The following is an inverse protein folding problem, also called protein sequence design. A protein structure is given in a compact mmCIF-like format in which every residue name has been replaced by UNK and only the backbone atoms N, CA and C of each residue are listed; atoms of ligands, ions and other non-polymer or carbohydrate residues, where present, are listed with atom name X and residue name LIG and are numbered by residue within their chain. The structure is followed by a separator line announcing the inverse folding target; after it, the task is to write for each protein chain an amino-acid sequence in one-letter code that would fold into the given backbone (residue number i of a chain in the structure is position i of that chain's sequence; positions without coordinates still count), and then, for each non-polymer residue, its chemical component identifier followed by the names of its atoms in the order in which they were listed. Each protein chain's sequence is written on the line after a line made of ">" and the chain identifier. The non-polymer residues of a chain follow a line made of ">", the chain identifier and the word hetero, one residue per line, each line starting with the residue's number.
data_IF_079597895501
#
_entry.id   IF_079597895501
#
_cell.length_a   1.000
_cell.length_b   1.000
_cell.length_c   1.000
_cell.angle_alpha   90.00
_cell.angle_beta   90.00
_cell.angle_gamma   90.00
#
_symmetry.space_group_name_H-M   'P 1'
#
loop_
_entity.id
_entity.type
_entity.pdbx_description
1 polymer ?
#
# COMPACT_ATOMS: atom_id res chain seq x y z
N UNK A 1 58.97 57.67 69.38
CA UNK A 1 57.79 57.79 69.55
C UNK A 1 57.13 58.11 68.11
N UNK A 2 57.01 57.49 67.92
CA UNK A 2 56.42 57.58 65.72
C UNK A 2 54.60 57.80 65.80
N UNK A 3 54.27 58.84 65.43
CA UNK A 3 53.21 58.90 64.67
C UNK A 3 52.96 58.29 63.05
N UNK A 4 51.86 57.01 63.61
CA UNK A 4 51.52 56.68 62.08
C UNK A 4 50.48 57.47 61.29
N UNK A 5 50.11 57.97 60.12
CA UNK A 5 49.22 58.75 59.67
C UNK A 5 48.30 57.90 58.91
N UNK A 6 47.04 57.28 58.97
CA UNK A 6 46.55 56.70 58.31
C UNK A 6 46.24 57.51 57.03
N UNK A 7 45.97 57.27 56.34
CA UNK A 7 45.46 57.79 54.74
C UNK A 7 44.54 57.07 54.70
N UNK A 8 43.25 57.32 54.40
CA UNK A 8 42.29 56.34 53.78
C UNK A 8 41.99 56.83 52.02
N UNK A 9 42.11 55.83 51.38
CA UNK A 9 41.83 56.00 50.46
C UNK A 9 40.38 55.69 49.79
N UNK A 10 39.43 56.74 49.33
CA UNK A 10 38.68 56.48 48.62
C UNK A 10 38.37 55.99 47.39
N UNK A 11 38.06 54.92 46.67
CA UNK A 11 37.74 54.74 45.64
C UNK A 11 36.38 54.64 45.11
N UNK A 12 36.63 55.58 44.08
CA UNK A 12 34.87 55.32 43.76
C UNK A 12 34.21 54.36 42.99
N UNK A 13 33.42 53.50 44.06
CA UNK A 13 33.11 52.12 43.54
C UNK A 13 31.68 52.93 42.30
N UNK A 14 32.04 53.12 41.29
CA UNK A 14 31.20 52.94 40.18
C UNK A 14 32.38 52.89 38.40
N UNK A 15 32.67 51.08 38.52
CA UNK A 15 32.76 50.54 37.23
C UNK A 15 31.36 49.45 37.25
N UNK A 16 30.53 50.25 36.93
CA UNK A 16 29.20 49.29 36.21
C UNK A 16 29.87 48.74 34.45
N UNK A 17 30.63 47.31 34.92
CA UNK A 17 30.67 46.73 33.74
C UNK A 17 29.42 46.65 32.79
N UNK A 18 29.11 47.75 32.11
CA UNK A 18 28.21 47.60 30.71
C UNK A 18 28.19 46.61 29.89
N UNK A 19 28.43 45.38 29.93
CA UNK A 19 28.25 44.49 28.76
C UNK A 19 27.84 45.16 27.39
N UNK A 20 28.34 44.77 26.52
CA UNK A 20 27.54 45.26 25.04
C UNK A 20 26.73 45.24 24.91
N UNK A 21 26.03 46.60 24.16
CA UNK A 21 24.31 46.67 24.32
C UNK A 21 23.54 45.90 23.34
N UNK A 22 22.62 45.41 23.63
CA UNK A 22 22.00 44.48 23.16
C UNK A 22 21.60 45.12 21.59
N UNK A 23 21.29 44.56 20.74
CA UNK A 23 21.02 44.55 19.41
C UNK A 23 19.47 45.18 19.47
N UNK A 24 19.32 46.12 18.82
CA UNK A 24 18.19 46.71 18.78
C UNK A 24 16.77 46.08 18.01
N UNK A 25 15.80 46.13 18.09
CA UNK A 25 14.83 45.47 17.18
C UNK A 25 14.06 45.99 16.99
N UNK A 26 13.82 46.69 15.50
CA UNK A 26 12.43 47.22 14.90
C UNK A 26 11.73 46.36 14.04
N UNK A 27 10.34 46.10 14.05
CA UNK A 27 9.46 45.37 13.34
C UNK A 27 8.59 46.57 12.33
N UNK A 28 8.40 45.53 11.20
CA UNK A 28 7.33 46.38 9.81
C UNK A 28 5.95 45.94 10.77
N UNK A 29 4.98 46.08 10.13
CA UNK A 29 4.05 45.96 10.58
C UNK A 29 3.08 44.79 10.34
N UNK A 30 3.77 44.22 9.13
CA UNK A 30 3.26 42.96 8.32
C UNK A 30 4.21 42.18 9.44
N UNK A 31 5.67 41.98 9.72
CA UNK A 31 6.56 41.15 11.14
C UNK A 31 5.52 41.19 12.41
N UNK A 32 5.35 42.38 12.40
CA UNK A 32 4.38 42.41 13.91
C UNK A 32 3.17 41.50 13.97
N UNK A 33 2.33 41.40 12.89
CA UNK A 33 1.08 40.75 12.80
C UNK A 33 1.47 39.75 12.70
N UNK A 34 2.44 39.07 12.33
CA UNK A 34 2.87 37.65 11.80
C UNK A 34 3.31 36.82 13.08
N UNK A 35 4.55 38.20 13.90
CA UNK A 35 4.78 37.43 14.91
C UNK A 35 3.64 37.33 16.10
N UNK A 36 2.69 38.06 16.45
CA UNK A 36 1.40 38.22 17.14
C UNK A 36 0.07 36.96 16.55
N UNK A 37 0.44 36.65 15.28
CA UNK A 37 -0.58 35.76 14.91
C UNK A 37 0.03 34.29 15.36
N UNK A 38 1.86 34.14 15.54
CA UNK A 38 2.46 33.03 15.57
C UNK A 38 2.51 32.47 17.01
N UNK A 39 2.13 33.87 17.88
CA UNK A 39 2.23 33.95 19.46
C UNK A 39 0.94 33.88 20.18
N UNK A 40 0.13 33.69 19.51
CA UNK A 40 -1.66 33.33 19.67
C UNK A 40 -2.37 31.83 19.15
N UNK A 41 -1.84 31.74 18.20
CA UNK A 41 -2.45 30.36 17.03
C UNK A 41 -2.28 29.35 18.54
N UNK A 42 -3.18 28.48 18.99
CA UNK A 42 -2.79 27.27 19.47
C UNK A 42 -1.97 25.97 18.92
N UNK A 43 -2.54 26.14 17.04
CA UNK A 43 -1.78 25.40 16.73
C UNK A 43 -0.30 25.54 16.14
N UNK A 44 0.56 26.33 16.38
CA UNK A 44 1.39 26.94 16.33
C UNK A 44 2.63 26.21 17.17
N UNK A 45 3.47 25.55 16.65
CA UNK A 45 4.52 25.08 17.70
C UNK A 45 5.16 25.93 18.37
N UNK A 46 5.43 25.16 19.93
CA UNK A 46 5.55 26.17 21.11
C UNK A 46 6.82 26.77 20.97
N UNK A 47 7.44 26.17 20.38
CA UNK A 47 9.26 26.75 20.19
C UNK A 47 8.99 28.37 19.25
N UNK A 48 8.12 28.00 18.55
CA UNK A 48 7.82 29.24 17.11
C UNK A 48 7.40 29.99 18.31
N UNK A 49 6.42 30.11 18.71
CA UNK A 49 5.46 30.60 19.55
C UNK A 49 6.18 31.37 20.97
N UNK A 50 7.25 30.34 21.37
CA UNK A 50 7.55 31.23 22.27
C UNK A 50 9.11 32.73 22.01
N UNK A 51 9.77 31.83 20.95
CA UNK A 51 10.29 32.82 19.49
C UNK A 51 9.87 33.64 19.09
N UNK A 52 8.76 33.81 18.72
CA UNK A 52 8.00 35.15 18.67
C UNK A 52 7.64 36.00 19.72
N UNK A 53 7.38 35.49 20.52
CA UNK A 53 6.99 36.06 22.10
C UNK A 53 8.12 37.07 22.52
N UNK A 54 9.68 36.02 22.43
CA UNK A 54 10.83 36.64 22.50
C UNK A 54 10.79 37.86 21.81
N UNK A 55 10.78 38.02 20.31
CA UNK A 55 10.96 39.05 19.57
C UNK A 55 10.65 40.10 19.53
N UNK A 56 8.66 40.06 20.14
CA UNK A 56 8.10 41.11 20.55
C UNK A 56 8.16 41.94 21.55
N UNK A 57 8.80 40.94 22.48
CA UNK A 57 9.28 41.71 23.46
C UNK A 57 10.54 42.35 23.82
N UNK A 58 11.66 41.59 22.85
CA UNK A 58 12.53 42.81 22.26
C UNK A 58 12.35 44.39 21.40
N UNK A 59 11.51 44.30 21.20
CA UNK A 59 10.52 45.09 19.90
C UNK A 59 10.10 46.08 21.05
N UNK A 60 9.09 45.77 22.29
CA UNK A 60 8.73 46.55 23.13
C UNK A 60 10.15 47.31 23.99
N UNK A 61 10.99 47.26 23.71
CA UNK A 61 12.20 47.87 24.30
C UNK A 61 12.42 46.92 26.09
N UNK A 62 11.68 45.68 26.09
CA UNK A 62 12.33 45.36 27.00
C UNK A 62 14.13 44.68 27.20
N UNK A 63 14.32 44.57 28.08
CA UNK A 63 16.06 44.04 28.02
C UNK A 63 15.69 42.48 28.49
N UNK A 64 17.01 41.87 27.80
CA UNK A 64 16.92 40.67 27.58
C UNK A 64 16.99 39.76 29.44
N UNK A 65 17.59 40.16 30.30
CA UNK A 65 17.24 38.98 31.62
C UNK A 65 15.62 39.71 32.27
N UNK A 66 15.26 40.99 31.79
CA UNK A 66 13.69 40.96 32.28
C UNK A 66 12.73 39.88 31.28
N UNK A 67 12.80 40.07 30.58
CA UNK A 67 12.53 39.26 29.16
C UNK A 67 12.76 38.15 29.34
N UNK A 68 13.16 37.38 29.87
CA UNK A 68 14.01 36.35 30.46
C UNK A 68 13.16 35.16 31.41
N UNK A 69 13.03 36.26 32.64
CA UNK A 69 12.32 35.97 33.53
C UNK A 69 10.76 35.72 33.66
N UNK A 70 10.46 37.03 32.82
CA UNK A 70 8.77 36.96 32.28
C UNK A 70 8.74 35.61 31.16
N UNK A 71 9.61 34.93 30.52
CA UNK A 71 8.90 34.13 29.77
C UNK A 71 9.47 32.76 30.23
N UNK A 72 10.39 32.60 31.56
CA UNK A 72 10.69 31.35 32.05
C UNK A 72 11.78 31.09 31.22
N UNK A 73 12.07 31.16 30.98
CA UNK A 73 13.83 31.31 29.73
C UNK A 73 14.76 31.94 30.43
N UNK A 74 16.24 31.47 29.35
CA UNK A 74 17.81 32.26 30.17
C UNK A 74 17.78 33.17 29.37
N UNK A 75 18.60 33.98 29.98
CA UNK A 75 18.84 35.52 29.08
C UNK A 75 19.82 35.36 28.19
N UNK A 76 20.63 34.05 27.76
CA UNK A 76 21.29 33.53 25.98
C UNK A 76 20.17 32.99 25.45
N UNK A 77 19.61 32.34 25.39
CA UNK A 77 17.90 32.27 25.32
C UNK A 77 17.33 33.08 24.15
N UNK A 78 17.18 34.32 25.10
CA UNK A 78 16.55 35.41 24.52
C UNK A 78 17.46 36.30 23.20
N UNK A 79 19.15 36.25 23.86
CA UNK A 79 19.96 37.07 23.47
C UNK A 79 20.08 36.09 21.80
N UNK A 80 20.23 34.93 21.98
CA UNK A 80 19.91 33.94 20.42
C UNK A 80 18.81 34.28 19.99
N UNK A 81 18.06 34.41 19.93
CA UNK A 81 16.78 34.42 19.17
C UNK A 81 16.47 35.89 18.88
N UNK A 82 16.95 36.64 19.80
CA UNK A 82 17.04 38.67 19.46
C UNK A 82 18.28 38.51 17.94
N UNK A 83 19.26 38.17 18.05
CA UNK A 83 20.57 37.49 17.44
C UNK A 83 19.73 37.69 15.86
N UNK A 84 19.22 36.29 16.07
CA UNK A 84 18.52 35.65 14.56
C UNK A 84 17.87 36.11 14.40
N UNK A 85 16.69 36.68 14.48
CA UNK A 85 15.81 37.82 14.06
C UNK A 85 16.56 39.25 13.50
N UNK A 86 17.50 39.32 14.19
CA UNK A 86 18.04 40.82 13.41
C UNK A 86 19.06 41.00 12.03
N UNK A 87 19.50 39.23 11.85
CA UNK A 87 20.42 39.00 11.04
C UNK A 87 19.16 38.32 9.74
N UNK A 88 18.16 37.37 10.14
CA UNK A 88 17.32 36.84 9.08
C UNK A 88 16.00 36.81 8.91
N UNK A 89 15.28 37.99 9.94
CA UNK A 89 14.16 38.53 10.56
C UNK A 89 13.29 37.00 10.35
N UNK A 90 12.25 37.50 10.01
CA UNK A 90 11.06 35.93 10.55
C UNK A 90 11.57 34.72 9.93
N UNK A 91 12.44 34.30 9.02
CA UNK A 91 13.24 33.09 8.86
C UNK A 91 14.27 32.63 10.15
N UNK A 92 14.73 33.81 10.90
CA UNK A 92 15.72 33.35 11.24
C UNK A 92 14.78 32.44 12.63
N UNK A 93 13.80 32.36 12.92
CA UNK A 93 12.93 32.07 13.89
C UNK A 93 12.77 30.41 13.98
N UNK A 94 12.61 30.10 12.13
CA UNK A 94 12.64 28.99 11.91
C UNK A 94 13.29 27.37 12.52
N UNK A 95 13.30 26.52 12.37
CA UNK A 95 14.41 25.60 12.84
C UNK A 95 14.84 25.30 11.28
N UNK A 96 16.31 25.13 11.41
CA UNK A 96 16.95 24.84 10.43
C UNK A 96 16.92 23.28 10.68
N UNK A 97 17.10 22.94 9.28
CA UNK A 97 17.01 20.77 9.18
C UNK A 97 18.66 20.52 10.32
N UNK A 98 18.34 19.61 11.32
CA UNK A 98 19.42 19.30 11.58
C UNK A 98 19.87 18.76 11.09
N UNK A 99 21.00 18.40 10.38
CA UNK A 99 22.15 17.12 10.07
C UNK A 99 22.33 16.12 11.21
N UNK A 100 21.44 14.80 10.43
CA UNK A 100 21.19 13.87 11.24
C UNK A 100 22.50 13.13 11.62
N UNK A 101 22.78 11.77 12.22
CA UNK A 101 24.03 11.52 12.06
C UNK A 101 24.64 11.06 10.74
N UNK A 102 25.77 11.20 10.80
CA UNK A 102 26.66 10.98 9.28
C UNK A 102 26.59 9.55 8.93
N UNK A 103 26.31 9.30 7.99
CA UNK A 103 26.10 7.91 7.33
C UNK A 103 27.26 6.93 7.58
N UNK A 104 27.20 5.82 8.27
CA UNK A 104 28.39 4.64 8.72
C UNK A 104 28.12 3.85 7.39
N UNK A 105 27.81 3.65 7.07
CA UNK A 105 27.88 2.53 5.59
C UNK A 105 27.79 3.77 4.23
N UNK A 106 29.36 3.55 3.38
CA UNK A 106 29.32 3.83 2.33
C UNK A 106 28.35 3.52 1.11
N UNK A 107 28.26 4.55 0.07
CA UNK A 107 27.85 4.34 -1.05
C UNK A 107 28.03 2.70 -1.69
N UNK A 108 29.51 2.69 -1.53
CA UNK A 108 30.14 1.50 -2.41
C UNK A 108 29.80 0.12 -1.91
N UNK A 109 29.43 0.21 0.11
CA UNK A 109 29.22 -1.29 0.37
C UNK A 109 27.82 -1.30 0.34
N UNK A 110 27.10 -0.02 -0.09
CA UNK A 110 25.37 -0.21 -0.42
C UNK A 110 25.35 -1.04 -2.27
N UNK A 111 25.65 -0.78 -2.84
CA UNK A 111 26.03 -1.31 -4.14
C UNK A 111 26.55 -2.83 -4.21
N UNK A 112 27.48 -2.80 -3.16
CA UNK A 112 27.83 -4.39 -2.65
C UNK A 112 26.80 -5.14 -2.21
N UNK A 113 25.68 -4.57 -1.30
CA UNK A 113 24.92 -5.28 -1.39
C UNK A 113 23.62 -5.71 -2.27
N UNK A 114 23.65 -4.56 -3.25
CA UNK A 114 22.70 -4.87 -3.59
C UNK A 114 22.87 -5.73 -5.29
N UNK A 115 24.44 -5.72 -5.68
CA UNK A 115 25.47 -6.52 -6.88
C UNK A 115 25.44 -7.93 -5.92
N UNK A 116 25.15 -8.05 -4.75
CA UNK A 116 25.10 -9.63 -4.01
C UNK A 116 23.84 -10.17 -4.30
N UNK A 117 23.25 -9.30 -3.54
CA UNK A 117 21.49 -9.70 -3.84
C UNK A 117 21.05 -10.36 -4.91
N UNK A 118 21.49 -9.66 -6.23
CA UNK A 118 21.08 -9.92 -7.76
C UNK A 118 21.38 -10.96 -8.22
N UNK A 119 22.99 -10.74 -8.08
CA UNK A 119 23.86 -11.52 -8.69
C UNK A 119 24.52 -12.64 -8.37
N UNK A 120 24.35 -13.42 -7.21
CA UNK A 120 24.93 -14.31 -6.37
C UNK A 120 23.72 -14.81 -5.18
N UNK A 121 23.99 -16.04 -5.32
CA UNK A 121 23.73 -17.20 -4.48
C UNK A 121 23.93 -17.12 -3.30
N UNK A 122 23.18 -17.17 -2.29
CA UNK A 122 24.19 -17.43 -0.93
C UNK A 122 24.82 -18.40 -0.30
N UNK A 123 25.77 -18.31 0.75
CA UNK A 123 26.92 -19.24 0.55
C UNK A 123 26.22 -20.64 1.18
N UNK A 124 25.41 -20.71 1.87
CA UNK A 124 24.56 -21.99 2.16
C UNK A 124 23.66 -22.92 1.68
N UNK A 125 23.82 -22.49 0.11
CA UNK A 125 22.70 -23.32 -0.72
C UNK A 125 21.70 -22.82 -0.94
N UNK A 126 21.07 -22.00 -0.07
CA UNK A 126 19.67 -21.14 -0.35
C UNK A 126 19.38 -20.54 -1.42
N UNK A 127 18.04 -20.65 -2.06
CA UNK A 127 17.70 -20.23 -3.40
C UNK A 127 17.47 -18.60 -3.36
N UNK A 128 17.79 -17.94 -2.20
CA UNK A 128 17.84 -16.66 -2.17
C UNK A 128 18.15 -16.11 -0.90
N UNK A 129 18.76 -14.51 -0.88
CA UNK A 129 18.99 -14.06 0.64
C UNK A 129 18.43 -14.18 1.88
N UNK A 130 18.80 -14.08 2.47
CA UNK A 130 18.00 -13.85 3.90
C UNK A 130 18.88 -12.40 4.04
N UNK A 131 18.00 -11.55 4.93
CA UNK A 131 18.81 -10.45 5.57
C UNK A 131 19.57 -10.54 6.50
N UNK A 132 19.86 -11.66 7.58
CA UNK A 132 20.66 -12.24 8.32
C UNK A 132 21.91 -12.50 7.21
N UNK A 133 21.99 -13.90 6.53
CA UNK A 133 22.98 -13.93 5.25
C UNK A 133 23.52 -12.94 4.89
N UNK A 134 22.94 -12.03 4.44
CA UNK A 134 23.38 -10.94 3.98
C UNK A 134 24.55 -9.94 4.53
N UNK A 135 23.67 -9.46 5.91
CA UNK A 135 24.55 -9.15 6.85
C UNK A 135 25.96 -9.48 7.24
N UNK A 136 25.58 -10.75 7.52
CA UNK A 136 27.36 -11.71 7.82
C UNK A 136 27.81 -11.06 6.63
N UNK A 137 27.59 -11.56 5.48
CA UNK A 137 28.06 -11.29 3.95
C UNK A 137 28.90 -10.29 3.71
N UNK A 138 28.18 -9.25 3.60
CA UNK A 138 28.41 -7.61 3.52
C UNK A 138 28.91 -7.12 4.47
N UNK A 139 29.30 -7.73 5.98
CA UNK A 139 29.99 -6.99 7.68
C UNK A 139 29.06 -5.40 7.75
N UNK A 140 27.69 -6.17 8.19
CA UNK A 140 26.83 -5.09 8.16
C UNK A 140 25.89 -5.56 9.22
N UNK A 141 24.87 -4.74 9.78
CA UNK A 141 23.47 -5.22 10.67
C UNK A 141 22.66 -5.25 9.64
N UNK A 142 22.03 -5.99 10.14
CA UNK A 142 20.27 -7.07 9.43
C UNK A 142 19.56 -5.76 9.39
N UNK A 143 19.34 -4.73 10.16
CA UNK A 143 18.66 -3.33 9.92
C UNK A 143 18.67 -2.86 9.06
N UNK A 144 20.10 -2.84 8.75
CA UNK A 144 21.08 -1.50 7.61
C UNK A 144 20.51 -2.50 6.18
N UNK A 145 21.00 -3.73 6.21
CA UNK A 145 20.47 -5.02 4.97
C UNK A 145 18.76 -4.10 4.82
N UNK A 146 18.02 -4.59 5.38
CA UNK A 146 16.64 -4.44 5.15
C UNK A 146 16.24 -2.69 4.67
N UNK A 147 16.78 -1.91 5.12
CA UNK A 147 16.99 -0.38 5.00
C UNK A 147 17.40 -0.56 3.46
N UNK A 148 17.95 -1.64 2.98
CA UNK A 148 18.80 -1.13 1.57
C UNK A 148 17.64 -1.56 1.14
N UNK A 149 17.31 -3.06 0.93
CA UNK A 149 16.50 -3.29 0.20
C UNK A 149 15.20 -3.15 0.15
N UNK A 150 14.16 -2.33 1.15
CA UNK A 150 13.40 -1.33 0.76
C UNK A 150 13.70 -0.51 0.06
N UNK A 151 14.57 0.62 0.55
CA UNK A 151 15.40 1.83 -0.66
C UNK A 151 15.11 1.36 -1.99
N UNK A 152 15.74 -0.18 -2.25
CA UNK A 152 15.58 -0.29 -3.60
C UNK A 152 14.91 -1.13 -4.09
N UNK A 153 13.52 -1.68 -3.45
CA UNK A 153 12.14 -2.60 -3.39
C UNK A 153 12.56 -3.58 -3.72
N UNK A 154 13.95 -4.37 -2.96
CA UNK A 154 14.74 -5.80 -3.42
C UNK A 154 14.04 -6.25 -2.70
N UNK A 155 13.17 -7.65 -2.36
CA UNK A 155 12.62 -8.63 -1.66
C UNK A 155 12.86 -10.01 -2.48
N UNK A 156 14.41 -10.20 -2.17
CA UNK A 156 14.77 -11.96 -2.61
C UNK A 156 13.96 -13.38 -1.98
N UNK A 157 12.57 -13.04 -0.98
CA UNK A 157 12.36 -13.55 -0.62
C UNK A 157 10.84 -14.17 -1.45
N UNK A 158 10.17 -13.24 -2.07
CA UNK A 158 9.32 -13.01 -3.11
C UNK A 158 9.99 -13.61 -4.30
N UNK A 159 8.89 -14.74 -4.64
CA UNK A 159 8.78 -14.83 -6.31
C UNK A 159 7.28 -14.93 -6.29
N UNK A 160 6.92 -14.13 -8.33
CA UNK A 160 6.21 -14.37 -8.69
C UNK A 160 6.10 -14.94 -9.56
N UNK A 161 5.06 -15.78 -9.85
CA UNK A 161 4.98 -16.59 -10.94
C UNK A 161 4.22 -15.69 -12.16
N UNK A 162 4.89 -15.53 -12.97
CA UNK A 162 4.56 -15.19 -14.46
C UNK A 162 4.40 -16.33 -15.69
N UNK A 163 3.60 -15.80 -16.68
CA UNK A 163 3.83 -17.07 -18.09
C UNK A 163 3.28 -15.82 -19.03
N UNK A 164 4.26 -16.01 -19.70
CA UNK A 164 4.42 -15.17 -21.05
C UNK A 164 2.74 -16.07 -21.84
N UNK A 165 1.65 -15.49 -22.75
CA UNK A 165 0.91 -16.18 -23.42
C UNK A 165 1.30 -16.53 -24.92
N UNK A 166 1.28 -17.66 -24.75
CA UNK A 166 1.67 -17.87 -26.59
C UNK A 166 0.38 -17.90 -27.62
N UNK A 167 -0.66 -17.20 -26.94
CA UNK A 167 -1.69 -16.80 -27.81
C UNK A 167 -1.84 -16.14 -28.79
N UNK A 168 -1.83 -16.22 -30.17
CA UNK A 168 -1.50 -15.64 -31.43
C UNK A 168 -2.45 -14.47 -31.41
N UNK A 169 -3.47 -14.41 -30.51
CA UNK A 169 -4.29 -13.36 -31.19
C UNK A 169 -4.44 -12.41 -30.00
N UNK A 170 -3.28 -12.42 -29.02
CA UNK A 170 -3.39 -11.82 -27.59
C UNK A 170 -3.66 -10.38 -27.62
N UNK A 171 -3.02 -9.81 -28.21
CA UNK A 171 -3.41 -8.51 -29.00
C UNK A 171 -4.50 -8.06 -28.82
N UNK A 172 -5.63 -8.44 -29.75
CA UNK A 172 -7.05 -8.53 -30.19
C UNK A 172 -7.49 -8.48 -28.79
N UNK A 173 -7.64 -9.59 -28.48
CA UNK A 173 -7.99 -10.49 -27.27
C UNK A 173 -8.15 -9.39 -25.75
N UNK A 174 -7.17 -9.05 -25.87
CA UNK A 174 -6.54 -7.82 -24.67
C UNK A 174 -7.16 -6.73 -25.38
N UNK A 175 -7.27 -6.10 -26.20
CA UNK A 175 -7.73 -4.92 -26.63
C UNK A 175 -9.46 -4.89 -26.28
N UNK A 176 -10.19 -6.11 -26.92
CA UNK A 176 -11.62 -6.36 -27.07
C UNK A 176 -11.52 -6.07 -25.75
N UNK A 177 -11.10 -7.01 -24.45
CA UNK A 177 -11.92 -7.12 -23.15
C UNK A 177 -11.60 -5.90 -21.99
N UNK A 178 -10.59 -5.37 -22.73
CA UNK A 178 -10.13 -3.63 -21.75
C UNK A 178 -10.93 -3.09 -23.00
N UNK A 179 -11.07 -2.85 -23.83
CA UNK A 179 -12.56 -2.23 -24.70
C UNK A 179 -13.92 -2.23 -23.29
N UNK A 180 -14.32 -3.67 -23.56
CA UNK A 180 -15.68 -3.95 -22.52
C UNK A 180 -15.22 -3.25 -21.13
N UNK A 181 -14.14 -3.47 -20.66
CA UNK A 181 -14.15 -2.95 -19.32
C UNK A 181 -14.23 -1.11 -19.30
N UNK A 182 -13.59 -0.68 -20.38
CA UNK A 182 -13.42 1.05 -20.08
C UNK A 182 -14.50 1.62 -20.92
N UNK A 183 -15.19 0.96 -21.51
CA UNK A 183 -16.35 1.56 -22.88
C UNK A 183 -17.46 0.52 -22.90
N UNK A 184 -18.10 -0.03 -22.06
CA UNK A 184 -19.38 -1.22 -22.13
C UNK A 184 -20.33 -0.64 -22.90
N UNK A 185 -21.21 -1.48 -24.24
CA UNK A 185 -22.12 -1.38 -24.93
C UNK A 185 -23.13 -0.59 -24.18
N UNK A 186 -24.19 0.25 -24.76
CA UNK A 186 -24.85 1.34 -23.75
C UNK A 186 -26.05 0.46 -23.37
N UNK A 187 -26.43 -0.61 -24.11
CA UNK A 187 -27.38 -1.56 -23.60
C UNK A 187 -27.19 -3.15 -23.37
N UNK A 188 -25.76 -3.12 -23.17
CA UNK A 188 -25.19 -4.47 -22.68
C UNK A 188 -24.70 -5.00 -21.15
N UNK A 189 -24.42 -5.66 -20.18
CA UNK A 189 -24.05 -6.31 -19.50
C UNK A 189 -23.20 -7.11 -19.81
N UNK A 190 -21.81 -6.57 -18.84
CA UNK A 190 -20.75 -7.03 -19.52
C UNK A 190 -20.12 -8.05 -17.80
N UNK A 191 -20.17 -9.39 -18.36
CA UNK A 191 -20.16 -10.67 -16.89
C UNK A 191 -18.99 -11.01 -17.37
N UNK A 192 -17.76 -11.47 -16.31
CA UNK A 192 -16.35 -11.50 -15.80
C UNK A 192 -17.18 -12.92 -15.37
N UNK A 193 -16.97 -14.23 -16.43
CA UNK A 193 -17.50 -15.96 -15.77
C UNK A 193 -16.32 -16.19 -16.15
N UNK A 194 -15.91 -17.54 -15.05
CA UNK A 194 -15.18 -18.73 -14.62
C UNK A 194 -15.78 -19.37 -13.81
N UNK A 195 -15.29 -20.77 -13.40
CA UNK A 195 -15.56 -21.62 -12.62
C UNK A 195 -14.29 -21.88 -11.60
N UNK A 196 -14.53 -21.90 -9.89
CA UNK A 196 -13.28 -22.32 -9.19
C UNK A 196 -14.21 -24.15 -9.06
N UNK A 197 -13.19 -24.30 -9.57
CA UNK A 197 -13.57 -26.01 -9.65
C UNK A 197 -12.88 -26.82 -7.92
N UNK A 198 -13.27 -27.74 -7.58
CA UNK A 198 -12.85 -28.73 -6.77
C UNK A 198 -12.47 -28.48 -5.30
N UNK A 199 -13.89 -27.46 -4.98
CA UNK A 199 -13.86 -26.88 -3.69
C UNK A 199 -14.01 -28.09 -2.57
N UNK A 200 -13.27 -27.76 -1.55
CA UNK A 200 -13.17 -29.30 -0.80
C UNK A 200 -13.99 -28.81 0.78
N UNK A 201 -14.83 -29.57 1.25
CA UNK A 201 -15.04 -29.44 2.14
C UNK A 201 -14.63 -29.97 3.17
N UNK A 202 -13.91 -29.36 3.93
CA UNK A 202 -12.62 -29.95 5.14
C UNK A 202 -13.08 -30.03 6.31
N UNK A 203 -13.55 -31.03 6.94
CA UNK A 203 -13.67 -30.77 8.54
C UNK A 203 -11.86 -30.83 9.37
N UNK A 204 -12.20 -30.44 10.25
CA UNK A 204 -10.97 -30.16 11.08
C UNK A 204 -11.07 -31.71 12.54
N UNK A 205 -10.00 -32.38 12.64
CA UNK A 205 -10.14 -33.65 13.52
C UNK A 205 -10.34 -33.10 14.90
N UNK A 206 -10.09 -32.22 15.20
CA UNK A 206 -9.72 -31.29 16.67
C UNK A 206 -10.43 -30.14 16.21
N UNK A 207 -11.06 -29.25 17.43
CA UNK A 207 -11.43 -27.68 17.55
C UNK A 207 -10.16 -26.81 17.62
N UNK A 208 -10.39 -25.81 16.57
CA UNK A 208 -9.74 -24.81 17.03
C UNK A 208 -9.37 -23.80 18.18
N UNK A 209 -8.09 -23.87 18.64
CA UNK A 209 -7.94 -23.08 19.94
C UNK A 209 -8.23 -21.48 19.59
N UNK A 210 -9.08 -21.07 20.01
CA UNK A 210 -9.21 -19.20 19.81
C UNK A 210 -8.10 -18.50 19.80
N UNK A 211 -8.04 -17.13 19.40
CA UNK A 211 -7.03 -16.53 19.63
C UNK A 211 -6.85 -15.59 21.07
N UNK A 212 -6.04 -15.37 21.49
CA UNK A 212 -5.79 -14.96 22.77
C UNK A 212 -4.71 -13.53 22.86
N UNK A 213 -4.65 -12.54 23.70
CA UNK A 213 -3.49 -11.56 23.72
C UNK A 213 -2.56 -12.32 23.42
N UNK A 214 -1.67 -11.80 22.39
CA UNK A 214 -0.10 -12.38 22.45
C UNK A 214 0.25 -13.57 21.79
N UNK A 215 -1.03 -14.41 21.13
CA UNK A 215 -1.00 -15.78 21.07
C UNK A 215 -2.09 -15.93 19.85
N UNK A 216 -1.52 -16.00 18.83
CA UNK A 216 -2.57 -16.05 17.65
C UNK A 216 -3.80 -17.78 17.59
N UNK A 217 -4.65 -17.32 16.90
CA UNK A 217 -5.33 -18.75 16.62
C UNK A 217 -4.43 -19.55 16.35
N UNK A 218 -4.66 -20.87 16.40
CA UNK A 218 -4.47 -22.37 16.47
C UNK A 218 -4.78 -23.51 15.96
N UNK A 219 -4.96 -23.85 14.53
CA UNK A 219 -5.77 -24.73 13.92
C UNK A 219 -4.76 -26.45 14.03
N UNK A 220 -5.24 -27.08 13.84
CA UNK A 220 -4.53 -28.31 13.37
C UNK A 220 -3.97 -28.93 12.00
N UNK A 221 -3.54 -29.49 11.98
CA UNK A 221 -2.98 -29.39 10.00
C UNK A 221 -3.66 -30.65 9.75
N UNK A 222 -4.50 -31.41 10.61
CA UNK A 222 -5.39 -32.74 10.64
C UNK A 222 -6.54 -32.27 9.91
N UNK A 223 -7.21 -33.05 8.31
CA UNK A 223 -8.46 -32.67 8.51
C UNK A 223 -9.00 -33.80 7.48
N UNK A 224 -10.24 -33.91 8.01
CA UNK A 224 -11.05 -34.87 6.75
C UNK A 224 -11.97 -34.17 5.65
N UNK A 225 -12.16 -34.99 4.79
CA UNK A 225 -12.22 -34.27 3.61
C UNK A 225 -13.38 -35.35 3.00
N UNK A 226 -14.45 -34.10 3.09
CA UNK A 226 -16.29 -34.65 2.65
C UNK A 226 -16.59 -34.31 1.79
N UNK A 227 -15.77 -34.42 0.56
CA UNK A 227 -16.02 -34.14 -1.09
C UNK A 227 -15.53 -32.96 -1.32
N UNK A 228 -16.05 -32.91 -2.50
CA UNK A 228 -15.90 -31.70 -3.31
C UNK A 228 -17.21 -30.82 -4.12
N UNK A 229 -17.34 -29.21 -3.87
CA UNK A 229 -18.07 -29.11 -5.16
C UNK A 229 -17.18 -28.10 -5.89
N UNK A 230 -17.71 -27.32 -6.67
CA UNK A 230 -17.61 -26.59 -7.85
C UNK A 230 -18.65 -25.20 -8.01
N UNK A 231 -18.05 -23.82 -8.20
CA UNK A 231 -18.83 -22.85 -8.01
C UNK A 231 -18.51 -22.44 -9.44
N UNK A 232 -19.70 -22.14 -10.31
CA UNK A 232 -19.84 -21.25 -11.74
C UNK A 232 -20.39 -19.87 -11.03
N UNK A 233 -19.41 -19.11 -11.28
CA UNK A 233 -19.66 -17.55 -10.97
C UNK A 233 -19.74 -16.32 -12.42
N UNK A 234 -20.68 -15.85 -12.36
CA UNK A 234 -20.75 -14.70 -13.51
C UNK A 234 -20.76 -12.88 -12.39
N UNK A 235 -19.81 -12.42 -12.10
CA UNK A 235 -19.25 -11.18 -11.56
C UNK A 235 -19.87 -10.29 -12.97
N UNK A 236 -21.04 -9.10 -12.45
CA UNK A 236 -21.05 -7.76 -13.61
C UNK A 236 -20.28 -6.82 -12.82
N UNK A 237 -19.63 -6.43 -14.21
CA UNK A 237 -17.88 -5.53 -14.04
C UNK A 237 -18.65 -4.39 -13.53
N UNK A 238 -20.45 -3.80 -13.78
CA UNK A 238 -20.67 -2.24 -13.35
C UNK A 238 -21.11 -2.65 -12.05
N UNK A 239 -21.92 -3.25 -11.52
CA UNK A 239 -22.60 -2.89 -10.36
C UNK A 239 -21.70 -4.17 -9.04
N UNK A 240 -21.06 -4.98 -9.44
CA UNK A 240 -20.63 -5.83 -8.78
C UNK A 240 -20.97 -7.21 -8.04
N UNK A 241 -22.10 -7.06 -8.65
CA UNK A 241 -22.99 -8.41 -8.10
C UNK A 241 -22.68 -9.90 -8.85
N UNK A 242 -22.78 -10.40 -8.27
CA UNK A 242 -22.22 -12.27 -8.64
C UNK A 242 -23.37 -13.05 -8.84
N UNK A 243 -23.99 -13.59 -10.02
CA UNK A 243 -24.79 -14.61 -10.26
C UNK A 243 -23.48 -16.00 -10.19
N UNK A 244 -24.03 -17.10 -8.98
CA UNK A 244 -23.56 -18.12 -8.60
C UNK A 244 -24.08 -19.31 -8.83
N UNK A 245 -23.50 -20.65 -9.40
CA UNK A 245 -24.20 -22.13 -9.16
C UNK A 245 -23.49 -23.09 -8.32
N UNK A 246 -23.95 -23.74 -8.04
CA UNK A 246 -22.91 -24.74 -7.30
C UNK A 246 -23.73 -25.79 -7.79
N UNK A 247 -22.44 -26.99 -8.42
CA UNK A 247 -22.68 -28.13 -9.07
C UNK A 247 -21.40 -28.96 -8.50
N UNK A 248 -21.94 -30.81 -8.78
CA UNK A 248 -20.81 -31.48 -8.37
C UNK A 248 -19.72 -31.66 -9.48
N UNK A 249 -19.89 -31.30 -10.27
CA UNK A 249 -19.10 -31.19 -11.41
C UNK A 249 -18.90 -29.68 -12.20
N UNK A 250 -17.90 -29.51 -12.79
CA UNK A 250 -18.14 -28.42 -14.03
C UNK A 250 -17.64 -28.91 -15.69
N UNK A 251 -18.49 -29.64 -16.49
CA UNK A 251 -18.24 -30.25 -17.37
C UNK A 251 -19.72 -29.02 -18.17
N UNK A 252 -19.05 -29.35 -19.76
CA UNK A 252 -19.98 -28.57 -20.47
C UNK A 252 -21.59 -28.43 -19.77
N UNK A 253 -22.04 -29.30 -19.73
CA UNK A 253 -23.45 -29.67 -19.57
C UNK A 253 -23.85 -28.93 -18.02
N UNK A 254 -23.06 -28.38 -16.92
CA UNK A 254 -23.26 -27.37 -15.91
C UNK A 254 -22.75 -25.86 -15.97
N UNK A 255 -21.98 -26.26 -17.27
CA UNK A 255 -21.86 -24.72 -17.62
C UNK A 255 -22.93 -24.38 -18.73
N UNK A 256 -23.67 -25.29 -19.44
CA UNK A 256 -24.81 -24.66 -20.48
C UNK A 256 -26.22 -24.42 -19.48
N UNK A 257 -26.04 -24.81 -17.82
CA UNK A 257 -27.30 -25.19 -17.35
C UNK A 257 -26.69 -23.48 -16.37
N UNK A 258 -26.38 -23.51 -16.24
CA UNK A 258 -25.04 -22.09 -15.69
C UNK A 258 -25.54 -20.56 -16.59
N UNK A 259 -25.07 -21.07 -17.91
CA UNK A 259 -25.64 -19.69 -18.85
C UNK A 259 -27.51 -19.53 -18.88
N UNK A 260 -28.18 -21.02 -18.87
CA UNK A 260 -29.38 -20.39 -18.47
C UNK A 260 -29.83 -20.16 -17.23
N UNK A 261 -28.67 -20.06 -16.33
CA UNK A 261 -29.36 -18.96 -15.48
C UNK A 261 -29.11 -17.97 -15.19
N UNK A 262 -27.79 -17.19 -16.11
CA UNK A 262 -27.79 -15.90 -16.42
C UNK A 262 -28.73 -15.61 -16.96
N UNK A 263 -29.32 -16.36 -18.24
CA UNK A 263 -30.43 -15.83 -19.18
C UNK A 263 -31.54 -15.73 -18.06
N UNK A 264 -31.89 -16.21 -17.19
CA UNK A 264 -33.16 -16.22 -16.65
C UNK A 264 -33.08 -14.52 -15.79
N UNK A 265 -31.60 -14.73 -14.94
CA UNK A 265 -31.64 -13.81 -13.83
C UNK A 265 -31.45 -12.00 -14.63
N UNK A 266 -30.89 -11.88 -15.71
CA UNK A 266 -30.57 -10.86 -16.79
C UNK A 266 -31.62 -10.41 -17.12
N UNK A 267 -32.19 -8.85 -17.36
CA UNK A 267 -33.16 -8.19 -18.10
C UNK A 267 -33.05 -8.93 -19.70
N UNK A 268 -34.51 -9.30 -19.88
CA UNK A 268 -34.34 -9.71 -21.54
C UNK A 268 -33.92 -8.96 -22.56
N UNK A 269 -34.09 -7.63 -22.14
CA UNK A 269 -33.85 -6.32 -23.25
C UNK A 269 -32.19 -6.03 -23.67
N UNK A 270 -31.32 -6.43 -22.21
CA UNK A 270 -30.29 -6.51 -22.64
C UNK A 270 -29.12 -7.48 -23.17
N UNK A 271 -28.12 -6.88 -24.30
CA UNK A 271 -26.85 -7.99 -24.59
C UNK A 271 -26.08 -8.44 -23.22
N UNK A 272 -25.63 -9.72 -23.53
CA UNK A 272 -25.12 -9.93 -22.38
C UNK A 272 -23.69 -10.95 -23.36
N UNK A 273 -22.60 -9.33 -22.62
CA UNK A 273 -21.46 -9.78 -22.96
C UNK A 273 -20.32 -10.75 -22.04
N UNK A 274 -19.80 -12.18 -22.27
CA UNK A 274 -19.44 -12.86 -21.62
C UNK A 274 -17.73 -13.01 -21.83
N UNK A 275 -17.45 -12.30 -20.56
CA UNK A 275 -15.45 -12.70 -20.66
C UNK A 275 -15.19 -13.65 -19.96
N UNK A 276 -14.47 -14.85 -20.90
CA UNK A 276 -14.15 -16.18 -20.17
C UNK A 276 -13.10 -17.08 -20.31
N UNK A 277 -12.15 -17.32 -19.55
CA UNK A 277 -11.03 -18.37 -19.90
C UNK A 277 -11.02 -19.07 -21.57
N UNK A 278 -10.15 -19.14 -22.00
CA UNK A 278 -10.37 -20.06 -23.25
C UNK A 278 -10.06 -21.86 -22.76
N UNK A 279 -10.99 -22.19 -21.70
CA UNK A 279 -11.43 -23.61 -21.42
C UNK A 279 -12.19 -24.21 -22.59
N UNK A 280 -11.84 -25.62 -23.06
CA UNK A 280 -12.37 -26.30 -24.21
C UNK A 280 -13.89 -26.67 -23.62
N UNK A 281 -14.23 -26.41 -22.37
CA UNK A 281 -15.93 -26.85 -21.93
C UNK A 281 -16.93 -25.51 -22.52
N UNK A 282 -15.89 -24.60 -22.60
CA UNK A 282 -16.61 -23.10 -23.43
C UNK A 282 -17.22 -23.41 -24.71
N UNK A 283 -16.35 -24.02 -25.45
CA UNK A 283 -16.65 -24.57 -26.68
C UNK A 283 -16.82 -25.44 -27.55
N UNK A 284 -17.82 -26.13 -26.98
CA UNK A 284 -18.56 -27.43 -27.33
C UNK A 284 -19.76 -27.35 -28.24
N UNK A 285 -19.90 -27.95 -29.20
CA UNK A 285 -21.06 -28.22 -30.03
C UNK A 285 -22.38 -27.38 -29.20
N UNK A 286 -22.36 -27.93 -27.55
CA UNK A 286 -23.87 -28.12 -27.04
C UNK A 286 -23.61 -26.94 -26.48
N UNK A 287 -22.70 -25.93 -26.44
CA UNK A 287 -22.42 -24.36 -26.39
C UNK A 287 -22.51 -23.74 -27.52
N UNK A 288 -22.31 -23.88 -28.82
CA UNK A 288 -22.36 -23.52 -29.89
C UNK A 288 -24.22 -23.55 -30.45
N UNK A 289 -24.64 -24.61 -30.05
CA UNK A 289 -26.06 -24.49 -30.63
C UNK A 289 -26.91 -23.46 -29.39
N UNK A 290 -26.46 -23.75 -28.13
CA UNK A 290 -27.04 -22.15 -27.09
C UNK A 290 -26.78 -21.36 -27.60
N UNK A 291 -25.72 -21.17 -27.89
CA UNK A 291 -25.74 -19.61 -28.35
C UNK A 291 -26.08 -19.38 -29.88
N UNK A 292 -26.54 -19.75 -31.22
CA UNK A 292 -27.57 -19.83 -31.86
C UNK A 292 -28.75 -19.60 -31.45
N UNK A 293 -29.35 -20.05 -30.40
CA UNK A 293 -30.53 -19.91 -30.12
C UNK A 293 -30.42 -18.83 -29.23
N UNK A 294 -29.42 -18.15 -28.60
CA UNK A 294 -29.49 -17.24 -27.87
C UNK A 294 -29.12 -15.83 -28.24
N UNK A 295 -29.00 -15.19 -29.62
CA UNK A 295 -28.17 -14.12 -30.38
C UNK A 295 -27.87 -12.77 -29.03
N UNK A 296 -28.09 -12.71 -28.06
CA UNK A 296 -27.65 -11.97 -26.87
C UNK A 296 -26.70 -11.77 -26.33
N UNK A 297 -26.22 -12.98 -26.73
CA UNK A 297 -25.17 -13.61 -25.90
C UNK A 297 -23.97 -13.93 -26.59
N UNK A 298 -22.56 -12.62 -26.38
CA UNK A 298 -21.72 -12.46 -26.70
C UNK A 298 -20.65 -13.23 -26.14
N UNK A 299 -19.55 -14.31 -26.33
CA UNK A 299 -18.49 -14.00 -25.88
C UNK A 299 -17.54 -13.79 -25.91
N UNK A 300 -16.37 -13.69 -25.56
CA UNK A 300 -14.79 -13.02 -25.20
C UNK A 300 -14.42 -13.72 -24.28
N UNK A 301 -13.42 -14.11 -25.15
CA UNK A 301 -11.81 -15.48 -24.66
C UNK A 301 -11.21 -14.56 -24.73
N UNK A 302 -10.13 -14.72 -23.14
CA UNK A 302 -8.89 -14.10 -22.21
C UNK A 302 -7.82 -14.82 -23.19
N UNK A 303 -6.91 -14.15 -23.62
CA UNK A 303 -5.66 -14.66 -24.29
C UNK A 303 -5.31 -15.62 -23.00
N UNK A 304 -4.59 -17.02 -24.03
CA UNK A 304 -4.45 -18.29 -22.88
C UNK A 304 -3.36 -17.76 -22.01
N UNK A 305 -2.96 -18.32 -20.99
CA UNK A 305 -2.60 -17.74 -19.50
C UNK A 305 -2.74 -16.32 -18.95
N UNK A 306 -3.44 -15.94 -19.54
CA UNK A 306 -3.83 -14.55 -19.06
C UNK A 306 -5.24 -14.48 -18.30
N UNK A 307 -5.46 -15.55 -17.28
CA UNK A 307 -6.77 -15.16 -16.63
C UNK A 307 -6.86 -13.82 -15.82
N UNK A 308 -5.79 -13.11 -15.23
CA UNK A 308 -5.70 -12.25 -14.68
C UNK A 308 -6.47 -10.89 -15.05
N UNK A 309 -6.58 -11.36 -16.48
CA UNK A 309 -7.85 -10.00 -17.51
C UNK A 309 -9.19 -10.61 -17.05
N UNK A 310 -9.54 -11.94 -16.35
CA UNK A 310 -10.84 -11.77 -15.83
C UNK A 310 -11.31 -11.56 -14.35
N UNK A 311 -12.05 -10.34 -14.10
CA UNK A 311 -12.45 -9.98 -13.00
C UNK A 311 -12.82 -11.01 -12.18
N UNK A 312 -13.56 -11.68 -12.24
CA UNK A 312 -13.91 -12.79 -11.58
C UNK A 312 -12.84 -13.77 -11.18
N UNK A 313 -11.48 -13.82 -10.99
CA UNK A 313 -10.56 -14.27 -10.38
C UNK A 313 -10.40 -13.71 -9.33
N UNK A 314 -10.39 -12.58 -9.19
CA UNK A 314 -10.32 -11.60 -8.01
C UNK A 314 -11.29 -11.87 -7.46
N UNK A 315 -12.64 -11.92 -7.62
CA UNK A 315 -13.86 -12.58 -6.63
C UNK A 315 -13.48 -13.89 -5.95
N UNK A 316 -13.25 -14.53 -7.00
CA UNK A 316 -12.44 -16.28 -6.19
C UNK A 316 -11.47 -16.05 -4.70
N UNK A 317 -10.58 -15.19 -5.53
CA UNK A 317 -9.53 -14.94 -4.21
C UNK A 317 -9.76 -14.24 -2.96
N UNK A 318 -11.50 -13.53 -2.65
CA UNK A 318 -11.64 -13.24 -1.88
C UNK A 318 -12.53 -14.03 -1.27
N UNK A 319 -13.31 -14.95 -1.63
CA UNK A 319 -14.26 -15.87 -1.35
C UNK A 319 -13.15 -16.84 -0.71
N UNK A 320 -12.12 -17.22 -1.24
CA UNK A 320 -10.96 -18.11 -0.56
C UNK A 320 -10.58 -17.64 0.93
N UNK A 321 -9.98 -16.15 0.63
CA UNK A 321 -9.28 -15.51 1.48
C UNK A 321 -10.07 -15.56 2.56
N UNK A 322 -11.09 -14.91 2.85
CA UNK A 322 -12.60 -14.49 3.69
C UNK A 322 -13.48 -15.64 4.59
N UNK A 323 -13.58 -16.50 3.45
CA UNK A 323 -14.72 -17.73 4.01
C UNK A 323 -13.53 -19.23 3.66
N UNK A 324 -13.69 -19.54 2.67
CA UNK A 324 -13.09 -21.23 2.73
C UNK A 324 -12.01 -21.44 3.15
N UNK A 325 -10.85 -20.30 3.04
CA UNK A 325 -9.70 -20.74 3.97
C UNK A 325 -9.73 -21.33 5.42
N UNK A 326 -10.15 -20.48 5.55
CA UNK A 326 -10.49 -20.81 7.91
C UNK A 326 -11.93 -21.72 7.66
N UNK A 327 -12.77 -21.94 7.01
CA UNK A 327 -14.09 -22.49 6.92
C UNK A 327 -13.34 -23.74 7.49
N UNK A 328 -14.69 -24.95 7.87
CA UNK A 328 -14.70 -26.17 8.31
C UNK A 328 -16.17 -26.48 7.85
N UNK A 329 -15.92 -27.93 6.73
CA UNK A 329 -17.38 -28.30 6.55
C UNK A 329 -17.13 -29.60 6.47
N UNK A 330 -18.48 -30.26 7.33
CA UNK A 330 -18.76 -31.68 7.66
C UNK A 330 -19.76 -32.43 6.72
N UNK A 331 -19.44 -31.29 5.58
CA UNK A 331 -19.88 -31.94 4.37
C UNK A 331 -20.06 -31.38 3.54
N UNK A 332 -20.28 -31.52 2.18
CA UNK A 332 -20.62 -30.64 0.62
C UNK A 332 -21.75 -29.81 0.70
N UNK A 333 -23.03 -30.37 1.64
CA UNK A 333 -24.47 -30.24 1.98
C UNK A 333 -23.72 -28.27 2.56
N UNK A 334 -22.83 -28.47 4.05
CA UNK A 334 -22.57 -27.15 4.66
C UNK A 334 -21.53 -26.90 3.68
N UNK A 335 -20.98 -26.61 2.94
CA UNK A 335 -19.90 -26.20 2.23
C UNK A 335 -20.95 -25.15 1.00
N UNK A 336 -21.79 -25.90 0.46
CA UNK A 336 -22.60 -25.34 -0.54
C UNK A 336 -23.64 -24.58 0.09
N UNK A 337 -24.22 -24.69 1.51
CA UNK A 337 -24.81 -23.16 1.92
C UNK A 337 -23.93 -22.69 2.57
N UNK A 338 -23.02 -22.13 2.67
CA UNK A 338 -22.09 -21.25 3.31
C UNK A 338 -21.23 -20.41 1.85
N UNK A 339 -21.06 -20.94 1.01
CA UNK A 339 -20.96 -20.81 0.06
C UNK A 339 -22.11 -19.62 -0.55
N UNK A 340 -23.36 -20.25 -0.61
CA UNK A 340 -24.62 -19.31 -1.28
C UNK A 340 -24.87 -18.45 -0.01
N UNK A 341 -24.35 -18.46 1.17
CA UNK A 341 -24.85 -17.20 2.30
C UNK A 341 -23.40 -16.23 1.64
N UNK A 342 -22.98 -16.60 1.53
CA UNK A 342 -21.17 -15.53 1.28
C UNK A 342 -22.10 -15.03 0.07
N UNK A 343 -22.41 -15.39 -1.12
CA UNK A 343 -22.82 -15.06 -2.55
C UNK A 343 -23.80 -13.65 -2.42
N UNK A 344 -25.28 -14.08 -1.36
CA UNK A 344 -26.21 -13.55 -0.87
C UNK A 344 -25.80 -12.17 0.17
N UNK A 345 -24.87 -12.53 1.03
CA UNK A 345 -23.89 -10.96 1.82
C UNK A 345 -23.40 -10.35 0.94
N UNK A 346 -23.10 -10.72 -0.09
CA UNK A 346 -21.76 -9.95 -0.98
C UNK A 346 -22.62 -9.19 -1.96
N UNK A 347 -24.12 -9.44 -2.64
CA UNK A 347 -25.22 -9.27 -3.49
C UNK A 347 -25.85 -7.93 -2.54
N UNK A 348 -25.71 -8.18 -1.45
CA UNK A 348 -26.14 -6.73 -0.16
C UNK A 348 -25.72 -5.39 -0.26
N UNK A 349 -24.37 -5.64 -0.66
CA UNK A 349 -23.41 -4.40 -1.10
C UNK A 349 -22.19 -5.18 -1.69
N UNK A 350 -22.01 -5.00 -2.89
CA UNK A 350 -21.44 -5.50 -3.68
C UNK A 350 -20.60 -4.50 -4.50
N UNK A 351 -19.02 -4.38 -4.29
CA UNK A 351 -18.62 -4.04 -4.64
C UNK A 351 -17.48 -4.16 -6.07
N UNK A 352 -17.99 -3.28 -7.46
CA UNK A 352 -17.02 -3.62 -8.02
C UNK A 352 -15.82 -3.22 -8.28
N UNK A 353 -15.18 -4.17 -9.45
CA UNK A 353 -13.35 -4.05 -9.26
C UNK A 353 -13.56 -2.73 -10.46
N UNK A 354 -12.74 -1.67 -10.45
CA UNK A 354 -12.42 -0.90 -11.41
C UNK A 354 -11.26 -1.32 -11.80
N UNK A 355 -11.55 -1.97 -13.45
CA UNK A 355 -10.26 -2.07 -14.50
C UNK A 355 -9.72 0.00 -14.70
N UNK A 356 -8.40 -0.29 -14.61
CA UNK A 356 -7.41 1.36 -15.00
C UNK A 356 -6.55 1.14 -16.14
N UNK A 357 -6.55 0.11 -16.79
CA UNK A 357 -5.22 0.29 -17.03
C UNK A 357 -5.58 0.31 -18.52
N UNK A 358 -5.27 0.88 -19.46
CA UNK A 358 -5.40 0.92 -20.90
C UNK A 358 -5.03 -0.52 -21.50
N UNK A 359 -5.32 -0.87 -22.90
CA UNK A 359 -4.51 -2.31 -23.40
C UNK A 359 -3.35 -1.41 -23.97
N UNK A 360 -2.90 -0.29 -24.25
CA UNK A 360 -1.65 -0.03 -24.93
C UNK A 360 -1.03 -0.02 -23.45
N UNK A 361 -0.91 0.72 -22.43
CA UNK A 361 -0.10 0.39 -21.25
C UNK A 361 0.45 -0.90 -20.57
N UNK A 362 -0.97 -1.93 -20.92
CA UNK A 362 -0.43 -3.57 -20.75
C UNK A 362 0.53 -3.93 -21.71
N UNK A 363 0.26 -3.42 -22.65
CA UNK A 363 1.44 -4.12 -24.34
C UNK A 363 3.06 -3.21 -23.84
N UNK A 364 2.30 -2.13 -23.41
CA UNK A 364 4.04 -1.77 -23.24
C UNK A 364 4.45 -2.00 -22.17
N UNK A 365 4.09 -2.45 -20.92
CA UNK A 365 4.39 -3.24 -19.71
C UNK A 365 5.20 -4.46 -20.38
N UNK A 366 4.33 -5.00 -21.04
CA UNK A 366 4.90 -6.31 -21.47
C UNK A 366 6.24 -6.41 -22.34
N UNK A 367 6.33 -5.23 -22.90
CA UNK A 367 7.15 -5.53 -24.06
C UNK A 367 8.31 -4.82 -23.03
N UNK A 368 8.45 -3.77 -22.33
CA UNK A 368 9.71 -3.75 -21.58
C UNK A 368 9.96 -4.93 -20.58
N UNK A 369 9.05 -5.87 -20.35
CA UNK A 369 9.60 -7.14 -19.57
C UNK A 369 10.03 -8.06 -21.02
N UNK A 370 10.14 -8.01 -21.91
CA UNK A 370 10.62 -8.91 -23.16
C UNK A 370 11.79 -8.14 -22.96
N UNK A 371 11.89 -6.99 -23.43
CA UNK A 371 13.28 -6.49 -23.44
C UNK A 371 14.27 -6.70 -22.28
N UNK A 372 13.99 -6.69 -21.18
CA UNK A 372 14.89 -7.31 -19.44
C UNK A 372 15.37 -8.19 -19.67
N UNK A 373 14.17 -9.32 -20.69
CA UNK A 373 14.52 -11.07 -20.46
C UNK A 373 15.80 -11.28 -21.42
N UNK A 374 15.65 -10.27 -22.67
CA UNK A 374 16.50 -10.31 -23.95
C UNK A 374 17.84 -9.46 -23.49
N UNK A 375 17.88 -8.68 -22.99
CA UNK A 375 19.03 -8.34 -22.22
C UNK A 375 20.29 -8.92 -20.79
N UNK A 376 19.08 -10.07 -20.37
CA UNK A 376 19.78 -10.81 -19.00
C UNK A 376 20.41 -12.09 -19.92
N UNK A 377 20.68 -12.28 -20.65
CA UNK A 377 21.30 -13.54 -21.76
C UNK A 377 20.93 -14.73 -20.60
N UNK A 378 20.08 -15.23 -20.74
CA UNK A 378 19.67 -16.58 -20.33
C UNK A 378 18.82 -16.81 -21.52
#
# INVERSE_FOLDING_TARGET
>A
MSLKFVMSLWYPLWMSSRGPKPVEITLTEEERSQLERWAKRRKTAQALALRSRIVLGCAAGENNTQLARRLGVTAPTVRKWRRRFACDRLDGLVDEPRPGKPRTVSDERVEEIIVKTLESAPPDGGTHWSTRHMAQAAGVSQSTVSRVWRAFGLQPHRVEHWKLSKDPLFVEKVKDIVGLYLDPPERALVLCVDEKSQIQALDRTAPTLPMLPGTPERATHDYERNGTSSLFAALDTTSGQVIGRLHSRHRAIEFKKFLQTIDKEVPAELDVHLILDNYSTHKTPAIHRWLAAHPRFHMHFTPTGASWLNLVERWFGELTERKLRRGAHRSVRELNKDIRSWIDIWNENPKPYVWTKTAEQILDTLAAYCERITDSGH
#
